data_IF_295792948822
#
_entry.id   IF_295792948822
#
_cell.length_a   1.000
_cell.length_b   1.000
_cell.length_c   1.000
_cell.angle_alpha   90.00
_cell.angle_beta   90.00
_cell.angle_gamma   90.00
#
_symmetry.space_group_name_H-M   'P 1'
#
loop_
_entity.id
_entity.type
_entity.pdbx_description
1 polymer ?
#
# COMPACT_ATOMS: atom_id res chain seq x y z
N UNK A 1 6.67 6.48 -16.84
CA UNK A 1 6.45 5.39 -16.20
C UNK A 1 5.53 6.19 -14.67
N UNK A 2 4.40 5.46 -14.31
CA UNK A 2 4.27 5.54 -13.19
C UNK A 2 5.00 4.73 -12.18
N UNK A 3 5.18 5.76 -11.30
CA UNK A 3 6.03 5.25 -9.84
C UNK A 3 4.96 5.37 -8.14
N UNK A 4 5.31 4.12 -8.23
CA UNK A 4 4.53 3.14 -7.20
C UNK A 4 5.38 3.62 -5.70
N UNK A 5 4.77 3.60 -4.48
CA UNK A 5 5.57 3.35 -3.50
C UNK A 5 4.30 2.84 -2.21
N UNK A 6 4.70 1.68 -1.80
CA UNK A 6 3.91 1.16 -1.08
C UNK A 6 4.16 1.24 0.72
N UNK A 7 3.56 1.33 1.92
CA UNK A 7 3.51 1.37 2.95
C UNK A 7 2.55 0.90 3.13
N UNK A 8 2.64 0.47 5.03
CA UNK A 8 1.50 0.23 5.90
C UNK A 8 0.44 1.26 5.84
N UNK A 9 -0.95 1.47 6.19
CA UNK A 9 -1.60 1.95 6.24
C UNK A 9 -1.44 3.19 7.49
N UNK A 10 -1.55 4.66 7.35
CA UNK A 10 -1.29 5.93 7.73
C UNK A 10 -1.64 5.62 9.09
N UNK A 11 -2.76 5.19 9.31
CA UNK A 11 -3.17 5.02 11.25
C UNK A 11 -2.70 3.66 11.38
N UNK A 12 -2.05 2.47 11.35
CA UNK A 12 -1.38 1.51 11.85
C UNK A 12 0.16 2.10 12.70
N UNK A 13 0.03 1.62 13.54
CA UNK A 13 1.73 1.62 13.96
C UNK A 13 2.19 0.42 13.69
N UNK A 14 3.44 0.66 13.26
CA UNK A 14 4.49 -0.40 12.90
C UNK A 14 4.92 -1.31 14.10
N UNK A 15 4.93 -0.64 14.69
CA UNK A 15 6.06 -1.49 16.04
C UNK A 15 4.96 -2.15 17.22
N UNK A 16 3.86 -2.15 16.90
CA UNK A 16 2.40 -2.35 17.66
C UNK A 16 1.59 -3.23 16.71
N UNK A 17 2.24 -4.56 15.72
CA UNK A 17 1.62 -5.35 14.76
C UNK A 17 2.05 -6.71 15.65
N UNK A 18 0.59 -7.63 15.85
CA UNK A 18 0.95 -8.75 16.64
C UNK A 18 0.73 -9.64 15.89
N UNK A 19 0.91 -11.53 15.82
CA UNK A 19 0.35 -12.71 14.85
C UNK A 19 -1.25 -12.89 15.20
N UNK A 20 -1.92 -12.73 14.09
CA UNK A 20 -3.30 -12.79 14.01
C UNK A 20 -3.86 -11.79 13.79
N UNK A 21 -2.87 -10.27 13.75
CA UNK A 21 -3.48 -8.62 13.61
C UNK A 21 -3.67 -8.72 11.89
N UNK A 22 -5.06 -8.25 11.74
CA UNK A 22 -5.34 -7.72 9.90
C UNK A 22 -4.32 -6.39 9.83
N UNK A 23 -3.65 -6.51 8.68
CA UNK A 23 -3.17 -5.02 7.95
C UNK A 23 -3.27 -4.75 6.92
N UNK A 24 -3.32 -3.18 6.60
CA UNK A 24 -3.89 -3.13 5.71
C UNK A 24 -2.66 -2.03 4.82
N UNK A 25 -2.38 -2.00 3.36
CA UNK A 25 -1.13 -1.41 3.08
C UNK A 25 -2.00 -0.31 1.78
N UNK A 26 -1.30 1.24 2.16
CA UNK A 26 -1.52 2.31 1.20
C UNK A 26 -0.57 2.17 -0.15
N UNK A 27 -0.87 2.43 -1.36
CA UNK A 27 0.06 2.21 -2.40
C UNK A 27 -0.30 3.39 -3.27
N UNK A 28 0.78 4.11 -2.94
CA UNK A 28 0.83 5.69 -3.19
C UNK A 28 1.53 5.86 -4.80
N UNK A 29 0.34 6.49 -5.84
CA UNK A 29 0.84 6.47 -7.26
C UNK A 29 1.13 7.72 -7.44
N UNK A 30 2.19 7.86 -8.32
CA UNK A 30 2.65 9.46 -9.17
C UNK A 30 2.43 9.03 -10.85
N UNK A 31 1.72 9.40 -11.55
CA UNK A 31 1.50 8.74 -13.05
C UNK A 31 1.02 10.46 -13.30
N UNK A 32 1.53 10.39 -15.11
CA UNK A 32 1.01 11.73 -15.68
C UNK A 32 1.04 10.84 -16.86
N UNK A 33 0.20 10.19 -17.33
CA UNK A 33 -1.68 10.71 -17.13
C UNK A 33 -2.18 9.84 -16.30
N UNK A 34 -3.00 9.99 -14.83
CA UNK A 34 -3.52 9.42 -14.26
C UNK A 34 -4.08 8.09 -14.14
N UNK A 35 -3.41 6.91 -13.58
CA UNK A 35 -3.62 5.75 -12.99
C UNK A 35 -5.52 4.85 -13.03
N UNK A 36 -5.44 4.65 -14.23
CA UNK A 36 -6.63 3.82 -14.32
C UNK A 36 -7.31 2.48 -13.23
N UNK A 37 -5.97 1.87 -13.41
CA UNK A 37 -6.68 0.68 -12.45
C UNK A 37 -4.97 0.28 -11.59
N UNK A 38 -5.47 -0.29 -10.37
CA UNK A 38 -4.65 -1.19 -9.35
C UNK A 38 -4.69 -2.33 -9.24
N UNK A 39 -3.52 -3.42 -9.22
CA UNK A 39 -3.48 -4.65 -8.95
C UNK A 39 -2.94 -5.15 -7.56
N UNK A 40 -3.56 -5.42 -6.91
CA UNK A 40 -2.70 -6.60 -5.76
C UNK A 40 -2.51 -7.61 -5.83
N UNK A 41 -0.97 -8.24 -5.48
CA UNK A 41 -0.54 -9.34 -6.42
C UNK A 41 0.03 -9.89 -4.12
N UNK A 42 -0.48 -11.20 -3.96
CA UNK A 42 0.59 -12.19 -2.62
C UNK A 42 0.89 -13.34 -3.52
N UNK A 43 1.98 -13.51 -2.92
CA UNK A 43 2.24 -14.84 -3.52
C UNK A 43 1.59 -16.16 -2.52
#
# INVERSE_FOLDING_TARGET
APILKLELGSKMNPDDIEEGDDVYFECKVRANPEVYKVVWKHN
#
